data_IF_339079596169
#
_entry.id   IF_339079596169
#
_cell.length_a   1.000
_cell.length_b   1.000
_cell.length_c   1.000
_cell.angle_alpha   90.00
_cell.angle_beta   90.00
_cell.angle_gamma   90.00
#
_symmetry.space_group_name_H-M   'P 1'
#
loop_
_entity.id
_entity.type
_entity.pdbx_description
1 polymer ?
#
# COMPACT_ATOMS: atom_id res chain seq x y z
N UNK A 1 -70.23 19.42 -0.52
CA UNK A 1 -68.41 20.81 -0.61
C UNK A 1 -67.91 20.03 0.73
N UNK A 2 -67.03 18.99 0.43
CA UNK A 2 -65.98 18.77 2.00
C UNK A 2 -64.95 19.02 1.64
N UNK A 3 -64.13 20.16 2.17
CA UNK A 3 -62.84 20.53 2.84
C UNK A 3 -62.13 19.57 3.58
N UNK A 4 -61.10 18.33 3.50
CA UNK A 4 -60.29 17.47 4.41
C UNK A 4 -59.09 18.34 4.11
N UNK A 5 -58.83 18.53 5.65
CA UNK A 5 -57.43 19.61 5.77
C UNK A 5 -56.51 18.16 6.67
N UNK A 6 -56.27 18.32 5.43
CA UNK A 6 -54.38 17.09 5.85
C UNK A 6 -53.61 18.11 6.78
N UNK A 7 -53.61 17.10 7.47
CA UNK A 7 -52.48 17.97 8.79
C UNK A 7 -51.14 17.01 8.09
N UNK A 8 -49.92 17.98 8.13
CA UNK A 8 -48.72 17.84 7.68
C UNK A 8 -48.14 17.71 9.21
N UNK A 9 -47.35 16.69 9.48
CA UNK A 9 -46.89 16.15 10.47
C UNK A 9 -45.46 17.06 9.54
N UNK A 10 -45.13 17.91 10.93
CA UNK A 10 -43.68 18.74 10.48
C UNK A 10 -42.76 17.25 11.54
N UNK A 11 -42.04 16.71 10.97
CA UNK A 11 -40.72 16.42 11.47
C UNK A 11 -39.92 16.80 12.07
N UNK A 12 -39.64 17.24 13.43
CA UNK A 12 -38.51 18.22 13.64
C UNK A 12 -37.15 17.41 13.38
N UNK A 13 -36.35 18.05 13.20
CA UNK A 13 -34.49 17.16 12.98
C UNK A 13 -34.60 17.21 14.35
N UNK A 14 -33.88 16.27 14.39
CA UNK A 14 -33.14 15.38 15.57
C UNK A 14 -31.73 16.49 15.96
N UNK A 15 -31.75 16.99 17.22
CA UNK A 15 -30.61 17.38 17.32
C UNK A 15 -29.08 16.55 17.11
N UNK A 16 -28.13 17.16 16.35
CA UNK A 16 -27.11 16.66 15.99
C UNK A 16 -26.14 15.65 17.56
N UNK A 17 -25.99 16.59 18.38
CA UNK A 17 -25.39 15.84 19.58
C UNK A 17 -26.04 14.46 20.26
N UNK A 18 -27.56 13.81 19.34
CA UNK A 18 -27.59 12.81 19.75
C UNK A 18 -26.81 11.42 18.87
N UNK A 19 -26.80 12.06 17.42
CA UNK A 19 -25.61 10.65 17.18
C UNK A 19 -24.05 10.94 17.36
N UNK A 20 -23.83 12.09 18.32
CA UNK A 20 -21.83 12.17 18.85
C UNK A 20 -22.59 11.49 20.17
N UNK A 21 -23.35 11.62 20.50
CA UNK A 21 -23.21 10.88 22.14
C UNK A 21 -23.80 9.19 21.63
N UNK A 22 -24.11 8.58 20.63
CA UNK A 22 -24.47 7.28 20.60
C UNK A 22 -23.07 6.93 19.71
N UNK A 23 -22.52 7.68 19.03
CA UNK A 23 -21.08 7.48 18.43
C UNK A 23 -20.06 7.00 19.57
N UNK A 24 -20.16 8.18 20.80
CA UNK A 24 -19.57 8.31 21.86
C UNK A 24 -19.56 7.05 22.68
N UNK A 25 -21.34 6.26 22.72
CA UNK A 25 -21.26 5.56 23.80
C UNK A 25 -20.89 4.38 23.11
N UNK A 26 -21.45 3.57 22.04
CA UNK A 26 -20.24 2.89 21.11
C UNK A 26 -19.01 2.57 21.09
N UNK A 27 -18.21 3.67 21.20
CA UNK A 27 -16.47 3.83 21.77
C UNK A 27 -16.37 3.18 23.15
N UNK A 28 -17.66 3.40 24.10
CA UNK A 28 -17.17 3.42 25.41
C UNK A 28 -17.55 1.69 25.83
N UNK A 29 -18.12 1.00 25.15
CA UNK A 29 -18.78 0.06 25.28
C UNK A 29 -17.93 -1.35 24.55
N UNK A 30 -16.68 -0.96 24.19
CA UNK A 30 -15.74 -2.12 23.65
C UNK A 30 -14.38 -2.04 24.56
N UNK A 31 -14.24 -3.68 25.07
CA UNK A 31 -12.87 -3.43 25.78
C UNK A 31 -12.24 -4.25 25.35
N UNK A 32 -11.01 -3.63 24.54
CA UNK A 32 -9.74 -4.82 23.93
C UNK A 32 -9.49 -3.76 22.90
N UNK A 33 -8.19 -4.06 22.49
CA UNK A 33 -7.06 -3.00 21.38
C UNK A 33 -7.14 -4.01 20.02
N UNK A 34 -6.67 -3.46 19.19
CA UNK A 34 -5.51 -2.52 18.26
C UNK A 34 -4.29 -2.32 16.81
N UNK A 35 -4.71 -2.97 16.14
CA UNK A 35 -3.73 -2.58 15.11
C UNK A 35 -4.55 -3.32 14.21
N UNK A 36 -4.58 -3.91 12.85
CA UNK A 36 -5.34 -3.66 12.61
C UNK A 36 -6.66 -4.64 13.84
N UNK A 37 -7.62 -4.26 14.26
CA UNK A 37 -7.99 -4.17 15.65
C UNK A 37 -8.33 -5.60 16.66
N UNK A 38 -8.44 -6.55 14.94
CA UNK A 38 -8.29 -7.93 14.99
C UNK A 38 -7.62 -8.39 15.78
N UNK A 39 -6.16 -8.46 14.66
CA UNK A 39 -4.94 -8.71 15.30
C UNK A 39 -4.18 -8.09 16.69
N UNK A 40 -4.74 -7.50 17.21
CA UNK A 40 -4.29 -7.35 18.68
C UNK A 40 -5.29 -7.50 19.48
N UNK A 41 -6.55 -7.73 19.09
CA UNK A 41 -7.50 -8.55 19.82
C UNK A 41 -7.24 -10.12 20.23
N UNK A 42 -7.05 -10.28 18.94
CA UNK A 42 -5.56 -12.17 18.61
C UNK A 42 -4.26 -12.06 19.64
N UNK A 43 -3.75 -11.30 19.86
CA UNK A 43 -2.46 -11.26 20.46
C UNK A 43 -2.73 -10.84 21.74
N UNK A 44 -3.59 -9.48 22.39
CA UNK A 44 -3.60 -8.86 23.58
C UNK A 44 -2.18 -7.96 23.24
N UNK A 45 -1.42 -7.31 22.17
CA UNK A 45 -0.71 -6.66 21.98
C UNK A 45 -1.32 -5.29 21.61
N UNK A 46 -0.22 -4.29 21.71
CA UNK A 46 -0.64 -2.60 21.42
C UNK A 46 -0.01 -2.74 20.10
N UNK A 47 -0.63 -1.92 19.14
CA UNK A 47 -0.09 -1.57 17.62
C UNK A 47 1.22 -1.09 17.86
N UNK A 48 1.89 -0.69 18.60
CA UNK A 48 3.11 -0.18 18.73
C UNK A 48 3.92 -1.40 18.89
N UNK A 49 3.48 -2.50 19.08
CA UNK A 49 4.67 -3.74 19.29
C UNK A 49 4.70 -4.55 17.89
N UNK A 50 3.49 -3.98 16.95
CA UNK A 50 3.83 -4.60 15.74
C UNK A 50 4.33 -3.51 14.71
N UNK A 51 4.30 -2.60 14.79
CA UNK A 51 4.08 -1.34 14.05
C UNK A 51 5.50 -0.08 14.92
N UNK A 52 6.33 0.48 14.14
CA UNK A 52 7.29 1.22 14.43
C UNK A 52 6.43 2.46 14.65
N UNK A 53 5.98 2.90 15.49
CA UNK A 53 4.68 3.80 16.09
C UNK A 53 3.41 3.51 16.51
N UNK A 54 2.50 3.97 16.62
CA UNK A 54 1.40 3.75 17.37
C UNK A 54 0.16 3.54 16.06
N UNK A 55 0.53 3.33 14.92
CA UNK A 55 0.03 3.34 14.07
C UNK A 55 0.31 2.53 12.69
N UNK A 56 -0.01 1.42 11.45
CA UNK A 56 1.13 0.93 10.77
C UNK A 56 1.25 2.22 9.66
N UNK A 57 1.74 2.14 8.19
CA UNK A 57 1.97 0.24 8.01
C UNK A 57 3.57 0.14 8.47
N UNK A 58 4.85 0.74 8.76
CA UNK A 58 5.94 0.34 9.08
C UNK A 58 6.05 -0.45 10.42
N UNK A 59 6.82 -1.72 9.81
CA UNK A 59 6.93 -3.34 11.08
C UNK A 59 7.81 -2.83 11.21
N UNK A 60 7.73 -3.32 13.19
CA UNK A 60 8.99 -3.59 14.11
C UNK A 60 8.80 -5.51 13.98
N UNK A 61 10.49 -5.35 14.24
CA UNK A 61 10.48 -6.99 14.17
C UNK A 61 9.57 -7.95 14.94
N UNK A 62 8.97 -7.80 15.48
CA UNK A 62 7.71 -8.42 16.16
C UNK A 62 6.75 -8.33 15.06
N UNK A 63 6.14 -7.59 14.80
CA UNK A 63 5.14 -7.91 13.45
C UNK A 63 5.44 -7.96 12.46
N UNK A 64 7.17 -8.22 12.07
CA UNK A 64 7.26 -9.19 11.09
C UNK A 64 7.02 -10.30 11.33
N UNK A 65 7.82 -11.16 12.58
CA UNK A 65 7.44 -12.36 12.91
C UNK A 65 6.37 -13.08 12.73
N UNK A 66 5.26 -12.02 13.29
CA UNK A 66 4.15 -12.29 13.57
C UNK A 66 3.53 -12.69 11.99
N UNK A 67 4.11 -11.90 11.03
CA UNK A 67 3.78 -11.84 9.82
C UNK A 67 4.09 -13.51 8.79
N UNK A 68 4.85 -13.69 9.41
CA UNK A 68 6.06 -14.99 8.67
C UNK A 68 5.56 -16.08 9.52
N UNK A 69 5.07 -15.82 10.85
CA UNK A 69 4.69 -16.94 11.69
C UNK A 69 2.96 -17.22 11.17
N UNK A 70 2.23 -16.37 9.88
CA UNK A 70 0.98 -17.00 9.67
C UNK A 70 0.21 -16.00 10.07
N UNK A 71 0.04 -15.36 10.93
CA UNK A 71 -0.98 -14.55 11.46
C UNK A 71 -1.29 -15.06 12.78
N UNK A 72 -0.53 -16.36 12.97
CA UNK A 72 -1.09 -16.93 14.00
C UNK A 72 -0.77 -17.30 15.69
N UNK A 73 0.30 -16.77 16.00
CA UNK A 73 0.35 -15.82 17.48
C UNK A 73 -0.88 -15.58 18.08
N UNK A 74 -1.22 -15.97 19.42
CA UNK A 74 -2.34 -15.24 19.98
C UNK A 74 -2.43 -14.98 21.58
N UNK A 75 -2.52 -14.32 22.26
CA UNK A 75 -3.00 -14.50 23.84
C UNK A 75 -3.22 -15.73 24.48
N UNK A 76 -4.25 -16.55 23.91
CA UNK A 76 -4.34 -18.12 24.06
C UNK A 76 -5.42 -17.64 25.21
N UNK A 77 -6.15 -16.91 25.03
CA UNK A 77 -7.71 -16.35 25.58
C UNK A 77 -8.78 -16.24 24.92
N UNK A 78 -9.13 -17.86 24.54
CA UNK A 78 -10.25 -17.83 23.94
C UNK A 78 -10.49 -17.90 21.84
N UNK A 79 -11.30 -17.47 21.85
CA UNK A 79 -11.78 -17.54 20.26
C UNK A 79 -12.07 -15.61 20.27
N UNK A 80 -11.47 -14.66 19.48
CA UNK A 80 -11.54 -13.19 19.35
C UNK A 80 -12.67 -13.21 17.74
N UNK A 81 -12.88 -12.38 17.81
CA UNK A 81 -13.86 -11.88 16.66
C UNK A 81 -12.38 -11.23 15.41
N UNK A 82 -12.59 -11.83 14.21
CA UNK A 82 -11.62 -11.58 13.17
C UNK A 82 -12.34 -10.67 12.38
N UNK A 83 -12.67 -9.52 12.43
CA UNK A 83 -13.34 -8.46 11.75
C UNK A 83 -12.60 -7.32 12.78
N UNK A 84 -12.42 -6.10 11.67
CA UNK A 84 -11.97 -4.90 11.96
C UNK A 84 -12.11 -3.71 10.81
N UNK A 85 -12.34 -2.64 11.52
CA UNK A 85 -13.05 -1.65 10.47
C UNK A 85 -11.82 -0.28 10.00
N UNK A 86 -12.18 -0.17 9.09
CA UNK A 86 -11.18 1.36 9.16
C UNK A 86 -12.24 2.69 8.26
N UNK A 87 -12.25 4.08 8.84
CA UNK A 87 -12.59 5.18 7.49
C UNK A 87 -11.40 5.95 7.71
N UNK A 88 -11.39 6.35 6.75
CA UNK A 88 -10.23 7.77 6.63
C UNK A 88 -11.06 9.05 5.69
N UNK A 89 -11.05 9.91 6.25
CA UNK A 89 -11.78 11.22 6.05
C UNK A 89 -10.18 11.97 5.27
N UNK A 90 -10.39 13.17 4.44
CA UNK A 90 -9.30 13.37 3.61
C UNK A 90 -9.90 14.80 3.15
N UNK A 91 -9.21 15.79 3.52
CA UNK A 91 -9.21 16.86 2.84
C UNK A 91 -7.76 16.88 2.03
N UNK A 92 -7.86 17.07 0.21
CA UNK A 92 -7.26 17.27 -0.23
C UNK A 92 -7.36 18.99 -1.00
N UNK A 93 -6.38 20.03 -1.15
CA UNK A 93 -6.30 21.01 -1.37
C UNK A 93 -4.82 21.26 -2.24
N UNK A 94 -5.21 21.40 -3.57
CA UNK A 94 -4.38 20.67 -4.73
C UNK A 94 -3.24 22.52 -5.08
N UNK A 95 -2.65 22.53 -5.62
CA UNK A 95 -1.77 23.32 -6.12
C UNK A 95 -2.40 23.96 -7.02
N UNK A 96 -3.32 23.96 -8.08
CA UNK A 96 -4.65 24.29 -8.71
C UNK A 96 -5.77 23.38 -8.83
N UNK A 97 -6.68 24.52 -8.53
CA UNK A 97 -8.09 23.51 -8.37
C UNK A 97 -9.13 24.01 -7.35
N UNK A 98 -9.82 23.38 -6.71
CA UNK A 98 -10.40 23.81 -5.94
C UNK A 98 -10.48 22.56 -4.81
N UNK A 99 -10.04 22.76 -3.40
CA UNK A 99 -10.01 21.93 -2.82
C UNK A 99 -11.53 20.94 -2.34
N UNK A 100 -11.11 19.79 -1.91
CA UNK A 100 -12.04 19.05 -1.48
C UNK A 100 -11.97 18.56 -0.70
N UNK A 101 -13.19 17.75 0.42
CA UNK A 101 -13.23 16.80 1.47
C UNK A 101 -14.28 15.22 0.99
N UNK A 102 -13.40 14.30 1.09
CA UNK A 102 -14.29 13.00 0.69
C UNK A 102 -13.77 12.11 2.26
N UNK A 103 -14.75 11.08 2.29
CA UNK A 103 -14.30 9.84 3.25
C UNK A 103 -13.68 8.75 2.01
N UNK A 104 -12.34 8.98 1.36
CA UNK A 104 -11.73 8.58 0.65
C UNK A 104 -11.41 6.70 0.95
N UNK A 105 -11.53 6.40 1.94
CA UNK A 105 -11.73 5.02 2.37
C UNK A 105 -12.67 4.28 3.79
N UNK A 106 -13.48 3.36 3.26
CA UNK A 106 -14.23 2.78 3.94
C UNK A 106 -13.90 1.29 3.94
N UNK A 107 -12.91 0.93 4.82
CA UNK A 107 -12.45 -0.57 4.98
C UNK A 107 -13.13 -1.96 5.93
N UNK A 108 -13.12 -2.56 5.46
CA UNK A 108 -13.58 -4.04 6.10
C UNK A 108 -12.53 -5.05 6.23
N UNK A 109 -11.68 -5.14 6.93
CA UNK A 109 -11.12 -6.71 7.66
C UNK A 109 -11.60 -7.54 7.85
N UNK A 110 -11.67 -8.79 7.13
CA UNK A 110 -11.56 -10.25 7.93
C UNK A 110 -10.08 -10.66 8.03
N UNK A 111 -9.83 -10.71 9.56
CA UNK A 111 -8.38 -10.92 9.42
C UNK A 111 -8.03 -11.54 11.01
N UNK A 112 -7.23 -12.62 10.93
CA UNK A 112 -7.18 -13.49 12.18
C UNK A 112 -6.86 -14.87 11.78
N UNK A 113 -6.10 -15.57 12.55
CA UNK A 113 -6.04 -16.73 13.07
C UNK A 113 -7.22 -17.81 12.79
N UNK A 114 -7.11 -18.71 11.61
CA UNK A 114 -7.94 -20.13 11.59
C UNK A 114 -7.73 -21.17 12.22
N UNK A 115 -6.27 -21.55 12.22
CA UNK A 115 -5.74 -22.28 12.95
C UNK A 115 -4.64 -22.40 13.54
N UNK A 116 -3.72 -23.20 13.95
CA UNK A 116 -2.44 -23.02 14.79
C UNK A 116 -1.53 -22.69 13.62
N UNK A 117 -2.09 -23.16 12.17
CA UNK A 117 -1.14 -23.23 11.40
C UNK A 117 -1.44 -22.40 10.06
N UNK A 118 -2.91 -21.37 9.97
CA UNK A 118 -3.49 -20.84 9.24
C UNK A 118 -3.89 -19.98 9.74
N UNK A 119 -3.35 -18.62 8.96
CA UNK A 119 -4.13 -17.32 9.32
C UNK A 119 -4.09 -16.55 8.17
N UNK A 120 -4.25 -15.24 8.36
CA UNK A 120 -4.07 -14.38 7.12
C UNK A 120 -5.65 -13.34 7.39
N UNK A 121 -5.74 -12.65 5.99
CA UNK A 121 -6.69 -11.56 5.90
C UNK A 121 -6.82 -11.31 4.68
N UNK A 122 -8.21 -10.72 4.70
CA UNK A 122 -8.75 -10.44 2.98
C UNK A 122 -9.02 -8.62 3.39
N UNK A 123 -8.91 -7.83 2.58
CA UNK A 123 -9.31 -6.27 2.75
C UNK A 123 -10.44 -6.62 1.71
N UNK A 124 -11.58 -5.70 2.12
CA UNK A 124 -12.77 -5.18 1.07
C UNK A 124 -12.52 -3.93 1.51
N UNK A 125 -12.63 -2.95 0.40
CA UNK A 125 -12.26 -1.52 0.65
C UNK A 125 -13.55 -0.42 -0.49
N UNK A 126 -13.96 0.37 0.16
CA UNK A 126 -15.18 0.98 -1.08
C UNK A 126 -14.30 2.43 -0.46
N UNK A 127 -13.60 3.13 -2.26
CA UNK A 127 -13.18 3.69 -2.66
C UNK A 127 -14.30 5.22 -2.98
N UNK A 128 -13.89 6.12 -2.83
CA UNK A 128 -14.83 7.58 -3.80
C UNK A 128 -14.01 7.74 -5.02
N UNK A 129 -15.00 7.80 -5.72
CA UNK A 129 -15.37 7.64 -7.14
C UNK A 129 -15.51 9.13 -7.44
N UNK A 130 -16.59 9.79 -6.79
CA UNK A 130 -17.27 10.73 -7.40
C UNK A 130 -18.09 11.28 -6.37
N UNK A 131 -19.12 12.44 -6.28
CA UNK A 131 -19.68 12.98 -5.84
C UNK A 131 -20.97 12.32 -5.49
N UNK A 132 -20.89 11.55 -3.95
CA UNK A 132 -21.80 10.20 -3.49
C UNK A 132 -21.32 9.45 -4.29
N UNK A 133 -20.33 9.29 -4.83
CA UNK A 133 -20.03 7.75 -5.24
C UNK A 133 -19.25 6.66 -4.94
N UNK A 134 -19.29 5.44 -4.50
CA UNK A 134 -18.10 4.33 -4.15
C UNK A 134 -18.15 3.58 -5.20
N UNK A 135 -16.83 2.89 -5.12
CA UNK A 135 -16.50 1.71 -5.52
C UNK A 135 -15.93 0.85 -4.61
N UNK A 136 -16.64 -0.40 -4.90
CA UNK A 136 -16.52 -1.64 -3.65
C UNK A 136 -15.81 -2.33 -4.14
N UNK A 137 -14.35 -3.31 -3.48
CA UNK A 137 -13.87 -3.88 -4.52
C UNK A 137 -12.81 -4.85 -2.82
N UNK A 138 -12.72 -6.12 -3.41
CA UNK A 138 -11.84 -6.93 -2.92
C UNK A 138 -10.39 -6.65 -3.12
N UNK A 139 -9.97 -5.95 -2.53
CA UNK A 139 -8.76 -5.27 -2.22
C UNK A 139 -7.43 -6.51 -2.08
N UNK A 140 -7.03 -6.55 -0.73
CA UNK A 140 -5.76 -7.56 -0.41
C UNK A 140 -6.69 -8.88 0.21
N UNK A 141 -4.93 -9.79 -0.23
CA UNK A 141 -5.48 -10.90 -0.03
C UNK A 141 -3.97 -11.48 0.47
N UNK A 142 -3.95 -11.85 1.70
CA UNK A 142 -2.54 -12.79 2.36
C UNK A 142 -3.01 -13.67 2.75
N UNK A 143 -3.34 -14.80 2.66
CA UNK A 143 -3.54 -16.50 3.70
C UNK A 143 -2.01 -16.97 3.65
N UNK A 144 -1.53 -17.32 4.71
CA UNK A 144 -0.58 -18.09 5.39
C UNK A 144 -0.98 -19.40 5.71
N UNK A 145 -0.01 -20.20 4.77
CA UNK A 145 0.22 -22.47 5.67
C UNK A 145 0.97 -22.41 6.49
N UNK A 146 1.47 -22.27 7.89
CA UNK A 146 3.15 -22.41 8.47
C UNK A 146 3.05 -23.41 9.03
N UNK A 147 4.41 -23.44 9.14
CA UNK A 147 4.67 -24.79 10.13
C UNK A 147 6.07 -24.35 10.62
N UNK A 148 5.65 -24.11 12.12
CA UNK A 148 6.49 -23.71 12.86
C UNK A 148 6.76 -24.79 14.08
N UNK A 149 8.15 -24.20 14.59
CA UNK A 149 9.13 -25.20 15.67
C UNK A 149 10.05 -26.18 15.00
N UNK A 150 9.88 -25.94 13.46
CA UNK A 150 11.09 -26.42 12.97
C UNK A 150 12.36 -26.07 13.56
N UNK A 151 13.43 -27.24 13.26
CA UNK A 151 14.43 -27.04 13.92
C UNK A 151 15.63 -27.63 12.30
N UNK A 152 16.60 -26.70 12.57
CA UNK A 152 17.68 -27.40 11.14
C UNK A 152 19.11 -27.11 11.87
N UNK A 153 19.35 -27.93 12.10
CA UNK A 153 21.37 -27.82 12.60
C UNK A 153 21.03 -27.04 14.18
N UNK A 154 20.11 -27.41 14.59
CA UNK A 154 19.81 -26.85 16.16
C UNK A 154 19.11 -24.96 16.30
N UNK A 155 19.00 -24.61 15.22
CA UNK A 155 18.17 -23.18 14.87
C UNK A 155 17.20 -23.29 14.57
N UNK A 156 16.04 -22.56 14.52
CA UNK A 156 14.50 -21.98 14.23
C UNK A 156 14.33 -22.29 12.91
N UNK A 157 13.79 -22.65 12.42
CA UNK A 157 13.14 -22.72 10.97
C UNK A 157 11.38 -22.34 11.08
N UNK A 158 10.94 -21.62 10.28
CA UNK A 158 9.66 -21.34 9.97
C UNK A 158 9.71 -21.71 8.01
N UNK A 159 8.79 -22.39 8.28
CA UNK A 159 8.33 -22.55 6.73
C UNK A 159 6.65 -22.43 6.35
N UNK A 160 6.77 -21.72 5.11
CA UNK A 160 5.32 -21.30 5.07
C UNK A 160 5.00 -21.16 3.65
N UNK A 161 3.76 -21.26 2.94
CA UNK A 161 3.30 -21.11 1.70
C UNK A 161 1.97 -19.86 2.17
N UNK A 162 2.15 -18.74 0.90
CA UNK A 162 1.22 -17.59 1.29
C UNK A 162 0.63 -17.50 -0.19
N UNK A 163 -0.77 -17.75 -0.06
CA UNK A 163 -1.61 -17.21 -1.74
C UNK A 163 -1.83 -15.86 -1.45
N UNK A 164 -1.63 -15.04 -2.02
CA UNK A 164 -2.22 -13.53 -2.18
C UNK A 164 -2.51 -13.16 -3.38
N UNK A 165 -2.57 -11.79 -3.64
CA UNK A 165 -3.18 -10.90 -4.55
C UNK A 165 -2.15 -9.78 -5.18
N UNK A 166 -0.87 -9.59 -4.77
CA UNK A 166 0.27 -8.62 -4.59
C UNK A 166 1.71 -9.03 -4.82
N UNK A 167 2.20 -9.09 -5.33
CA UNK A 167 3.71 -9.32 -5.78
C UNK A 167 4.46 -7.78 -4.34
N UNK A 168 5.39 -8.61 -3.60
CA UNK A 168 5.70 -7.04 -3.16
C UNK A 168 4.75 -6.97 -1.84
N UNK A 169 3.51 -6.88 -1.92
CA UNK A 169 2.63 -6.23 -0.73
C UNK A 169 2.41 -6.92 0.35
N UNK A 170 2.26 -7.82 -0.08
CA UNK A 170 3.02 -9.50 1.14
C UNK A 170 4.43 -9.60 1.85
N UNK A 171 5.71 -8.45 1.48
CA UNK A 171 6.90 -8.51 2.23
C UNK A 171 6.84 -8.58 3.38
N UNK A 172 7.24 -9.58 4.26
CA UNK A 172 7.08 -9.51 5.56
C UNK A 172 8.25 -8.43 6.65
N UNK A 173 9.05 -7.65 6.00
CA UNK A 173 10.01 -6.90 6.21
C UNK A 173 9.09 -5.55 5.88
N UNK A 174 7.94 -5.24 5.29
CA UNK A 174 7.39 -4.25 4.37
C UNK A 174 8.15 -2.85 3.88
N UNK A 175 9.49 -3.77 3.26
CA UNK A 175 10.36 -2.46 2.67
C UNK A 175 10.06 -2.57 1.11
N UNK A 176 9.02 -3.17 1.00
CA UNK A 176 8.40 -3.34 -0.96
C UNK A 176 7.49 -2.36 -1.06
N UNK A 177 7.44 -2.67 -1.88
CA UNK A 177 5.91 -1.64 -2.30
C UNK A 177 4.69 -1.44 -1.34
N UNK A 178 4.43 -0.95 -0.62
CA UNK A 178 2.80 -1.09 0.04
C UNK A 178 3.20 -0.68 1.48
N UNK A 179 4.24 -0.47 1.85
CA UNK A 179 4.37 0.06 3.40
C UNK A 179 4.66 1.80 3.06
N UNK A 180 5.45 1.98 2.04
CA UNK A 180 5.66 3.50 1.94
C UNK A 180 5.53 3.28 0.07
N UNK A 181 5.31 4.43 -0.48
CA UNK A 181 5.41 4.71 -1.87
C UNK A 181 6.41 4.38 -2.61
N UNK A 182 6.71 3.83 -3.30
CA UNK A 182 7.97 3.03 -4.27
C UNK A 182 8.62 4.36 -4.78
N UNK A 183 7.94 4.59 -5.66
CA UNK A 183 7.91 5.85 -6.38
C UNK A 183 6.73 6.90 -6.62
N UNK A 184 7.10 7.89 -7.26
CA UNK A 184 5.37 8.77 -7.43
C UNK A 184 4.73 8.11 -8.26
N UNK A 185 3.06 8.90 -8.22
CA UNK A 185 2.34 8.44 -9.43
C UNK A 185 3.29 9.39 -10.76
N UNK A 186 3.18 8.43 -11.82
CA UNK A 186 3.61 8.66 -12.91
C UNK A 186 3.39 8.34 -14.10
N UNK A 187 4.45 8.47 -15.54
CA UNK A 187 3.86 8.00 -16.84
C UNK A 187 4.54 6.19 -16.71
N UNK A 188 5.44 5.99 -16.37
CA UNK A 188 6.12 4.75 -15.89
C UNK A 188 6.31 4.51 -14.41
N UNK A 189 6.76 3.38 -14.20
CA UNK A 189 7.01 2.53 -13.21
C UNK A 189 7.75 0.98 -13.33
N UNK A 190 8.06 0.53 -12.48
CA UNK A 190 8.23 -1.22 -12.48
C UNK A 190 6.56 -1.54 -11.71
N UNK A 191 6.75 -2.96 -12.11
CA UNK A 191 5.54 -3.85 -11.93
C UNK A 191 5.11 -4.03 -10.06
N UNK A 192 6.79 -4.15 -10.06
CA UNK A 192 6.98 -4.04 -8.28
C UNK A 192 5.64 -2.70 -7.70
N UNK A 193 5.80 -1.89 -8.33
CA UNK A 193 5.54 -0.19 -7.70
C UNK A 193 3.71 -0.41 -7.61
N UNK A 194 3.55 -0.60 -6.80
CA UNK A 194 1.63 -0.21 -7.15
C UNK A 194 1.40 0.94 -7.52
N UNK A 195 2.29 2.33 -7.33
CA UNK A 195 1.92 3.65 -7.80
C UNK A 195 2.04 3.65 -9.01
N UNK A 196 2.94 2.42 -10.18
CA UNK A 196 2.81 2.24 -11.17
C UNK A 196 1.49 2.79 -12.41
N UNK A 197 0.87 2.81 -13.41
CA UNK A 197 0.29 2.60 -14.14
C UNK A 197 -0.23 1.55 -14.61
N UNK A 198 1.03 0.42 -14.62
CA UNK A 198 1.21 -1.13 -15.44
C UNK A 198 0.99 -2.06 -13.76
N UNK A 199 0.59 -1.89 -12.89
CA UNK A 199 0.82 -2.43 -11.65
C UNK A 199 0.10 -3.49 -11.39
N UNK A 200 0.12 -4.25 -11.58
CA UNK A 200 -0.54 -5.93 -11.31
C UNK A 200 -1.32 -6.24 -9.84
N UNK A 201 -0.85 -5.15 -8.73
CA UNK A 201 -1.33 -5.75 -7.81
C UNK A 201 -2.76 -5.56 -7.57
N UNK A 202 -3.27 -6.60 -6.70
CA UNK A 202 -5.06 -6.34 -6.52
C UNK A 202 -5.28 -7.56 -8.06
N UNK A 203 -5.26 -7.26 -8.91
CA UNK A 203 -5.41 -7.91 -9.88
C UNK A 203 -4.73 -9.14 -10.82
N UNK A 204 -3.57 -9.88 -9.13
CA UNK A 204 -3.33 -11.20 -9.73
C UNK A 204 -3.97 -12.42 -8.55
N UNK A 205 -3.74 -13.39 -9.03
CA UNK A 205 -3.69 -14.18 -7.60
C UNK A 205 -2.22 -15.33 -7.98
N UNK A 206 -1.29 -15.11 -6.62
CA UNK A 206 -0.19 -16.04 -6.49
C UNK A 206 -0.40 -17.36 -5.24
N UNK A 207 1.21 -17.74 -5.60
CA UNK A 207 1.20 -18.75 -4.40
C UNK A 207 2.70 -18.59 -4.05
N UNK A 208 3.30 -18.38 -3.03
CA UNK A 208 4.53 -18.50 -2.90
C UNK A 208 4.79 -19.41 -1.35
N UNK A 209 6.39 -19.94 -1.70
CA UNK A 209 6.55 -20.90 -0.59
C UNK A 209 7.45 -20.07 -0.26
N UNK A 210 7.92 -20.03 1.20
CA UNK A 210 8.68 -18.75 1.85
C UNK A 210 9.76 -19.63 3.11
N UNK A 211 10.51 -19.75 3.68
CA UNK A 211 11.33 -19.89 4.87
C UNK A 211 12.06 -18.67 5.62
N UNK A 212 12.18 -18.59 6.87
CA UNK A 212 12.67 -17.87 8.13
C UNK A 212 13.39 -18.81 8.79
N UNK A 213 15.26 -18.93 8.66
CA UNK A 213 15.93 -19.18 9.45
C UNK A 213 16.31 -18.69 10.38
N UNK A 214 17.11 -19.49 11.70
CA UNK A 214 17.09 -18.63 12.68
C UNK A 214 17.14 -17.24 12.72
N UNK A 215 15.59 -16.82 12.49
CA UNK A 215 15.09 -15.46 12.83
C UNK A 215 15.98 -14.13 11.90
N UNK A 216 17.01 -14.37 10.87
CA UNK A 216 17.67 -14.20 10.46
C UNK A 216 17.36 -13.91 9.20
N UNK A 217 17.76 -15.09 8.78
CA UNK A 217 17.65 -15.51 7.06
C UNK A 217 15.94 -15.66 6.36
N UNK A 218 15.75 -14.80 5.40
CA UNK A 218 14.26 -14.93 4.97
C UNK A 218 14.26 -15.18 3.42
N UNK A 219 13.90 -16.37 3.14
CA UNK A 219 14.27 -16.19 1.46
C UNK A 219 12.54 -17.04 0.67
N UNK A 220 12.02 -16.51 -0.09
CA UNK A 220 10.53 -16.96 -1.01
C UNK A 220 10.59 -16.68 -2.44
N UNK A 221 10.19 -17.78 -2.90
CA UNK A 221 10.04 -17.92 -4.13
C UNK A 221 8.20 -18.41 -4.99
N UNK A 222 8.06 -17.79 -5.69
CA UNK A 222 7.02 -18.02 -6.03
C UNK A 222 5.93 -17.92 -7.47
N UNK A 223 5.09 -17.86 -8.25
CA UNK A 223 4.47 -17.18 -9.26
C UNK A 223 2.93 -16.60 -9.19
N UNK A 224 2.35 -15.94 -9.90
CA UNK A 224 1.27 -14.84 -10.21
C UNK A 224 0.85 -14.90 -11.67
N UNK A 225 -0.32 -15.12 -11.33
CA UNK A 225 -1.23 -15.19 -12.60
C UNK A 225 -2.13 -14.02 -12.86
N UNK A 226 -2.21 -13.61 -13.43
CA UNK A 226 -3.29 -12.26 -13.76
C UNK A 226 -4.96 -13.07 -13.82
N UNK A 227 -6.06 -12.17 -12.75
CA UNK A 227 -6.92 -12.75 -13.29
C UNK A 227 -7.81 -12.53 -13.82
N UNK A 228 -8.93 -13.57 -14.69
CA UNK A 228 -10.02 -12.69 -15.48
C UNK A 228 -10.33 -11.73 -15.43
N UNK A 229 -11.15 -11.08 -16.82
CA UNK A 229 -11.27 -9.26 -16.58
C UNK A 229 -12.39 -10.00 -16.21
N UNK A 230 -13.32 -11.00 -15.93
CA UNK A 230 -14.62 -11.11 -15.85
C UNK A 230 -14.33 -11.29 -14.25
N UNK A 231 -13.59 -11.99 -13.91
CA UNK A 231 -12.82 -12.24 -11.94
C UNK A 231 -12.94 -10.49 -11.63
N UNK A 232 -11.93 -9.96 -12.31
CA UNK A 232 -11.79 -8.78 -12.37
C UNK A 232 -12.52 -7.50 -11.76
N UNK A 233 -13.98 -7.71 -12.45
CA UNK A 233 -14.78 -7.24 -12.36
C UNK A 233 -16.06 -7.75 -11.17
N UNK A 234 -16.06 -9.01 -11.18
CA UNK A 234 -16.82 -9.30 -10.35
C UNK A 234 -16.61 -9.23 -8.72
N UNK A 235 -15.15 -9.21 -8.91
CA UNK A 235 -14.45 -8.15 -7.35
C UNK A 235 -14.26 -6.86 -7.54
N UNK A 236 -15.02 -5.88 -8.03
CA UNK A 236 -15.26 -4.41 -8.34
C UNK A 236 -13.87 -3.80 -8.89
N UNK A 237 -13.18 -4.40 -9.75
CA UNK A 237 -12.35 -3.62 -10.57
C UNK A 237 -12.78 -3.44 -12.09
N UNK A 238 -13.34 -2.13 -12.46
CA UNK A 238 -12.81 -1.77 -13.51
C UNK A 238 -12.33 -2.07 -14.60
N UNK A 239 -12.93 -2.65 -15.83
CA UNK A 239 -12.15 -3.49 -16.63
C UNK A 239 -11.05 -2.76 -17.66
N UNK A 240 -11.28 -1.33 -17.59
CA UNK A 240 -10.86 -0.44 -18.27
C UNK A 240 -9.56 -0.04 -17.93
N UNK A 241 -8.98 -0.45 -16.56
CA UNK A 241 -7.59 -0.41 -15.81
C UNK A 241 -6.62 -1.72 -15.93
N UNK A 242 -7.55 -2.68 -16.34
CA UNK A 242 -6.88 -4.18 -16.67
C UNK A 242 -5.12 -3.89 -17.37
N UNK A 243 -3.93 -4.47 -15.93
CA UNK A 243 -2.34 -4.09 -16.30
C UNK A 243 -1.98 -5.30 -17.79
N UNK A 244 -3.09 -5.84 -18.07
CA UNK A 244 -2.67 -7.35 -19.14
C UNK A 244 -2.75 -8.27 -18.13
N UNK A 245 -2.43 -9.23 -19.20
CA UNK A 245 -2.30 -10.80 -18.52
C UNK A 245 -1.21 -10.95 -18.81
N UNK A 246 -0.59 -11.02 -17.35
CA UNK A 246 0.37 -11.88 -17.11
C UNK A 246 0.58 -13.71 -17.51
N UNK A 247 1.67 -14.34 -17.64
CA UNK A 247 2.24 -15.27 -17.62
C UNK A 247 3.77 -16.23 -17.87
N UNK A 248 3.82 -16.95 -17.75
CA UNK A 248 5.38 -17.20 -16.87
C UNK A 248 6.22 -16.44 -15.86
N UNK A 249 5.51 -16.37 -14.80
CA UNK A 249 5.61 -14.98 -13.96
C UNK A 249 6.49 -15.47 -12.98
N UNK A 250 7.64 -15.39 -12.45
CA UNK A 250 8.38 -16.10 -11.62
C UNK A 250 8.48 -14.50 -10.32
N UNK A 251 8.71 -15.22 -8.91
CA UNK A 251 8.82 -14.53 -8.16
C UNK A 251 10.19 -14.75 -7.59
N UNK A 252 11.29 -14.17 -6.65
CA UNK A 252 11.62 -14.29 -5.61
C UNK A 252 11.97 -13.05 -4.65
N UNK A 253 12.31 -13.24 -3.60
CA UNK A 253 12.70 -12.54 -2.17
C UNK A 253 13.98 -13.18 -1.68
N UNK A 254 14.90 -12.92 -1.13
CA UNK A 254 15.73 -12.96 -0.38
C UNK A 254 16.06 -11.77 0.55
N UNK A 255 16.14 -11.80 1.82
CA UNK A 255 16.63 -10.87 2.86
C UNK A 255 17.03 -11.50 3.77
N UNK A 256 18.22 -10.40 4.72
CA UNK A 256 19.05 -10.58 5.92
C UNK A 256 18.37 -9.75 7.01
N UNK A 257 18.09 -10.16 7.98
CA UNK A 257 17.43 -9.06 9.15
C UNK A 257 18.19 -9.44 10.03
N UNK A 258 18.30 -8.83 11.06
CA UNK A 258 19.17 -8.88 12.50
C UNK A 258 18.08 -7.97 13.49
N UNK A 259 17.14 -8.63 14.50
CA UNK A 259 17.04 -7.72 15.45
C UNK A 259 18.34 -7.66 16.78
N UNK A 260 18.28 -6.38 16.97
CA UNK A 260 19.51 -6.13 18.03
C UNK A 260 19.01 -5.55 19.42
N UNK A 261 17.49 -6.12 19.46
CA UNK A 261 16.52 -5.44 20.23
C UNK A 261 16.41 -3.58 20.48
N UNK A 262 17.22 -3.39 19.93
CA UNK A 262 17.05 -1.90 19.92
C UNK A 262 17.11 -1.23 18.95
N UNK A 263 17.71 -1.85 17.98
CA UNK A 263 18.19 -1.56 16.68
C UNK A 263 17.71 -2.88 15.69
N UNK A 264 17.11 -2.84 14.43
CA UNK A 264 16.77 -3.40 13.80
C UNK A 264 18.07 -3.35 12.20
N UNK A 265 17.98 -3.90 11.52
CA UNK A 265 18.75 -3.70 9.92
C UNK A 265 17.98 -4.91 9.49
N UNK A 266 17.90 -4.48 8.54
CA UNK A 266 17.54 -5.49 6.89
C UNK A 266 18.31 -5.27 5.48
N UNK A 267 18.63 -6.14 4.91
CA UNK A 267 19.26 -5.88 3.22
C UNK A 267 18.46 -7.08 2.82
N UNK A 268 17.78 -6.57 1.62
CA UNK A 268 16.97 -7.26 0.59
C UNK A 268 17.61 -7.44 -0.68
N UNK A 269 17.10 -8.31 -1.52
CA UNK A 269 16.73 -8.33 -2.83
C UNK A 269 15.67 -8.98 -3.97
N UNK A 270 15.03 -8.67 -4.66
CA UNK A 270 14.00 -9.08 -5.20
C UNK A 270 14.02 -9.13 -6.76
N UNK A 271 13.15 -10.18 -7.68
CA UNK A 271 13.14 -10.61 -8.64
C UNK A 271 11.88 -10.74 -9.16
N UNK A 272 11.14 -10.15 -10.38
CA UNK A 272 9.78 -10.59 -10.61
C UNK A 272 10.38 -10.95 -12.09
N UNK A 273 10.07 -11.82 -12.87
CA UNK A 273 9.90 -12.50 -14.20
C UNK A 273 8.74 -12.42 -14.76
N UNK A 274 8.09 -11.67 -15.86
CA UNK A 274 6.61 -12.24 -15.97
C UNK A 274 6.69 -11.98 -18.62
N UNK A 275 6.40 -12.41 -19.17
CA UNK A 275 5.14 -12.25 -20.15
C UNK A 275 4.12 -11.23 -19.80
N UNK A 276 3.65 -10.28 -20.52
CA UNK A 276 2.48 -9.10 -20.23
C UNK A 276 2.17 -8.97 -21.72
N UNK A 277 0.68 -9.80 -21.97
CA UNK A 277 0.26 -9.23 -23.22
C UNK A 277 -0.53 -7.82 -22.32
N UNK A 278 -0.58 -6.85 -23.32
CA UNK A 278 -1.44 -5.66 -22.95
C UNK A 278 -1.93 -4.51 -24.46
N UNK A 279 -2.74 -4.99 -25.34
CA UNK A 279 -3.79 -5.80 -24.58
C UNK A 279 -4.02 -6.93 -24.43
N UNK A 280 -4.39 -7.83 -23.53
CA UNK A 280 -4.85 -9.74 -23.40
C UNK A 280 -4.89 -9.73 -25.09
N UNK A 281 -4.39 -10.75 -25.38
CA UNK A 281 -4.29 -11.52 -26.90
C UNK A 281 -3.57 -11.09 -27.64
N UNK A 282 -2.78 -9.70 -27.40
CA UNK A 282 -1.95 -9.20 -28.22
C UNK A 282 -0.52 -9.58 -28.14
N UNK A 283 0.29 -9.06 -29.00
CA UNK A 283 1.82 -9.33 -28.34
C UNK A 283 2.81 -9.49 -27.19
N UNK A 284 3.04 -9.96 -26.63
CA UNK A 284 3.59 -10.11 -25.00
C UNK A 284 5.01 -9.45 -25.26
N UNK A 285 5.10 -8.55 -23.92
CA UNK A 285 6.43 -7.74 -23.40
C UNK A 285 6.72 -8.76 -22.85
N UNK A 286 8.16 -8.85 -22.45
CA UNK A 286 9.44 -9.71 -21.46
C UNK A 286 9.58 -8.38 -20.43
N UNK A 287 8.90 -8.85 -19.30
CA UNK A 287 9.64 -8.18 -18.16
C UNK A 287 10.25 -8.09 -17.37
N UNK A 288 10.90 -8.09 -16.47
CA UNK A 288 11.85 -8.35 -15.38
C UNK A 288 12.58 -7.30 -14.55
N UNK A 289 11.84 -7.57 -13.47
CA UNK A 289 12.19 -6.30 -12.33
C UNK A 289 13.19 -7.28 -11.51
N UNK A 290 14.46 -6.20 -11.44
CA UNK A 290 15.58 -6.41 -10.28
C UNK A 290 15.65 -5.75 -9.42
N UNK A 291 15.46 -5.85 -7.93
CA UNK A 291 15.48 -4.74 -7.07
C UNK A 291 16.01 -5.13 -5.70
N UNK A 292 16.62 -4.05 -4.74
CA UNK A 292 17.31 -4.41 -3.52
C UNK A 292 16.47 -3.19 -2.65
N UNK A 293 16.62 -3.58 -1.38
CA UNK A 293 16.33 -2.75 -0.16
C UNK A 293 17.06 -2.90 1.06
N UNK A 294 16.82 -1.79 1.80
CA UNK A 294 17.29 -1.26 3.32
C UNK A 294 16.99 -0.80 3.84
N UNK A 295 16.86 -1.42 5.23
CA UNK A 295 15.91 -0.82 6.21
C UNK A 295 16.74 -0.72 7.68
N UNK A 296 17.08 0.47 8.49
CA UNK A 296 16.98 0.73 9.53
C UNK A 296 16.33 0.99 10.57
N UNK A 297 16.00 0.10 11.59
CA UNK A 297 15.01 1.19 12.83
C UNK A 297 16.12 1.19 13.89
N UNK A 298 16.24 2.27 14.48
CA UNK A 298 16.58 2.49 15.78
C UNK A 298 15.43 2.81 16.53
N UNK A 299 15.40 1.84 17.69
CA UNK A 299 14.02 1.45 18.41
C UNK A 299 13.81 2.04 19.60
N UNK A 300 15.50 2.11 20.22
CA UNK A 300 15.53 2.26 21.46
C UNK A 300 15.34 1.75 22.63
N UNK A 301 14.63 2.84 23.66
CA UNK A 301 13.27 2.94 24.39
C UNK A 301 12.23 2.89 24.20
N UNK A 302 12.18 3.31 22.71
CA UNK A 302 10.46 3.48 22.07
C UNK A 302 9.93 4.48 22.41
N UNK A 303 10.76 5.36 22.93
CA UNK A 303 10.10 6.81 22.99
C UNK A 303 10.72 7.67 22.07
N UNK A 304 11.41 7.61 21.64
CA UNK A 304 12.44 7.75 20.27
C UNK A 304 12.79 6.97 19.09
N UNK A 305 11.78 6.92 18.23
CA UNK A 305 12.28 5.96 17.11
C UNK A 305 12.79 6.62 16.09
N UNK A 306 13.82 6.25 15.33
CA UNK A 306 14.26 6.70 13.99
C UNK A 306 14.63 5.41 12.87
N UNK A 307 13.46 5.40 11.76
CA UNK A 307 13.49 4.92 10.77
C UNK A 307 14.08 5.21 9.62
N UNK A 308 15.06 4.36 8.99
CA UNK A 308 15.49 4.67 7.74
C UNK A 308 15.35 3.60 6.24
N UNK A 309 14.73 3.95 5.23
CA UNK A 309 14.72 2.96 4.08
C UNK A 309 14.61 2.68 2.96
N UNK A 310 15.23 2.44 2.14
CA UNK A 310 15.71 2.54 0.74
C UNK A 310 15.74 1.34 0.04
N UNK A 311 14.83 1.51 -1.50
CA UNK A 311 14.10 1.01 -2.28
C UNK A 311 14.93 1.61 -3.37
N UNK A 312 15.01 0.20 -4.13
CA UNK A 312 15.29 0.45 -5.71
C UNK A 312 14.81 -1.11 -6.37
N UNK A 313 14.49 -0.50 -7.18
CA UNK A 313 13.95 -1.58 -8.38
C UNK A 313 14.35 -0.95 -9.92
N UNK A 314 14.80 -2.01 -10.74
CA UNK A 314 14.76 -1.82 -11.87
C UNK A 314 14.36 -2.84 -12.61
N UNK A 315 13.35 -2.39 -13.78
CA UNK A 315 12.94 -3.56 -14.65
C UNK A 315 13.38 -3.46 -16.05
N UNK A 316 13.45 -4.27 -16.87
CA UNK A 316 13.94 -4.29 -17.90
C UNK A 316 12.74 -4.90 -18.93
N UNK A 317 12.50 -4.28 -20.09
CA UNK A 317 11.49 -4.44 -21.07
C UNK A 317 11.90 -4.74 -22.26
N UNK A 318 11.41 -5.67 -22.90
CA UNK A 318 11.77 -6.53 -24.10
C UNK A 318 9.84 -6.05 -24.89
N UNK A 319 9.83 -4.85 -25.75
CA UNK A 319 8.45 -4.50 -26.14
C UNK A 319 8.09 -5.61 -27.35
N UNK A 320 6.39 -6.47 -27.11
CA UNK A 320 6.09 -7.08 -28.22
C UNK A 320 5.65 -6.09 -29.23
N UNK A 321 5.70 -5.28 -29.33
CA UNK A 321 5.14 -4.38 -29.92
C UNK A 321 5.45 -3.01 -30.37
N UNK A 322 6.24 -2.39 -31.51
CA UNK A 322 7.11 -1.63 -31.97
C UNK A 322 5.57 -0.33 -32.41
N UNK A 323 5.54 0.98 -31.37
CA UNK A 323 4.41 1.81 -31.81
C UNK A 323 5.16 2.99 -33.27
N UNK A 324 4.58 3.24 -33.54
CA UNK A 324 4.61 4.31 -34.75
C UNK A 324 4.27 5.84 -34.46
N UNK A 325 5.06 6.69 -34.59
CA UNK A 325 4.18 8.30 -34.12
C UNK A 325 3.04 8.54 -34.86
N UNK A 326 1.86 8.99 -34.22
CA UNK A 326 1.25 9.16 -35.35
C UNK A 326 0.98 10.95 -35.49
N UNK A 327 2.06 11.41 -35.21
CA UNK A 327 2.91 12.42 -35.62
C UNK A 327 3.83 13.01 -36.54
N UNK A 328 5.09 12.21 -36.53
CA UNK A 328 5.89 12.26 -37.19
C UNK A 328 6.09 11.12 -38.06
N UNK A 329 5.78 11.20 -39.21
CA UNK A 329 5.94 10.24 -39.96
C UNK A 329 7.42 9.47 -40.42
N UNK A 330 7.37 8.12 -39.93
CA UNK A 330 8.61 7.26 -40.27
C UNK A 330 8.96 7.14 -38.72
N UNK A 331 8.37 7.94 -37.74
CA UNK A 331 9.09 7.51 -36.29
C UNK A 331 8.77 6.17 -35.80
N UNK A 332 9.62 5.51 -35.41
CA UNK A 332 8.88 3.90 -34.37
C UNK A 332 9.48 4.41 -32.86
N UNK A 333 8.92 3.50 -32.29
CA UNK A 333 9.22 3.04 -30.81
C UNK A 333 10.40 2.36 -30.69
N UNK A 334 11.16 2.72 -29.68
CA UNK A 334 12.06 1.30 -29.44
C UNK A 334 11.19 -0.12 -29.11
N UNK A 335 11.75 -1.28 -29.33
CA UNK A 335 11.59 -2.37 -28.94
C UNK A 335 12.12 -3.11 -27.60
N UNK A 336 13.04 -2.24 -27.06
CA UNK A 336 13.68 -2.18 -25.91
C UNK A 336 13.36 -1.12 -24.83
N UNK A 337 13.38 -0.90 -23.41
CA UNK A 337 13.27 0.11 -22.74
C UNK A 337 13.50 -0.56 -21.37
N UNK A 338 13.56 0.39 -20.24
CA UNK A 338 14.10 0.05 -18.83
C UNK A 338 12.65 1.33 -18.17
N UNK A 339 12.59 0.84 -16.57
CA UNK A 339 12.18 1.84 -15.71
C UNK A 339 12.46 1.10 -14.23
N UNK A 340 13.37 2.57 -13.89
CA UNK A 340 13.50 2.35 -12.19
C UNK A 340 12.44 3.29 -11.20
N UNK A 341 12.27 2.53 -9.97
CA UNK A 341 12.15 3.43 -9.07
C UNK A 341 12.83 2.98 -7.95
N UNK A 342 12.99 4.33 -7.19
CA UNK A 342 13.64 4.40 -5.91
C UNK A 342 12.75 5.10 -5.19
N UNK A 343 12.93 5.10 -3.53
CA UNK A 343 12.50 5.63 -2.75
C UNK A 343 13.61 5.52 -1.37
N UNK A 344 13.78 6.91 -1.17
CA UNK A 344 14.61 7.04 0.32
C UNK A 344 13.29 7.86 0.90
N UNK A 345 12.92 6.90 2.32
CA UNK A 345 12.21 7.34 3.55
C UNK A 345 13.04 7.38 4.77
N UNK A 346 12.76 8.53 5.16
CA UNK A 346 13.39 8.60 7.30
C UNK A 346 12.16 9.47 7.57
N UNK A 347 11.72 8.43 8.54
CA UNK A 347 10.55 8.74 9.72
C UNK A 347 11.07 8.71 11.21
N UNK A 348 10.83 9.78 11.60
CA UNK A 348 11.12 10.05 13.11
C UNK A 348 9.39 9.75 13.70
N UNK A 349 9.70 9.29 15.17
CA UNK A 349 8.80 8.30 16.05
C UNK A 349 8.66 9.12 17.24
N UNK A 350 8.06 10.20 17.78
CA UNK A 350 8.13 10.72 19.07
C UNK A 350 6.81 9.87 19.79
N UNK A 351 7.45 9.47 21.31
CA UNK A 351 6.53 8.81 22.48
C UNK A 351 5.63 7.77 21.52
N UNK A 352 5.92 6.78 20.33
CA UNK A 352 5.00 6.32 19.60
C UNK A 352 3.74 6.63 19.03
N UNK A 353 3.78 8.37 18.96
CA UNK A 353 2.73 8.40 19.08
C UNK A 353 2.86 10.09 17.69
N UNK A 354 4.07 10.15 17.99
CA UNK A 354 4.22 11.53 17.14
C UNK A 354 4.91 11.20 15.73
N UNK A 355 4.93 11.52 14.71
CA UNK A 355 5.40 11.09 13.69
C UNK A 355 5.94 12.53 12.68
N UNK A 356 7.23 12.40 12.27
CA UNK A 356 7.30 13.08 11.04
C UNK A 356 7.98 12.66 10.00
N UNK A 357 7.94 12.24 8.75
CA UNK A 357 8.30 11.62 7.99
C UNK A 357 8.47 12.39 6.39
N UNK A 358 10.09 12.59 5.91
CA UNK A 358 10.58 12.60 4.58
C UNK A 358 10.67 11.79 3.61
N UNK A 359 10.13 11.73 2.86
CA UNK A 359 10.40 11.17 1.41
C UNK A 359 10.98 11.39 0.16
N UNK A 360 11.78 10.92 -0.54
CA UNK A 360 12.73 10.80 -1.81
C UNK A 360 12.10 10.04 -2.96
N UNK A 361 10.90 10.22 -3.86
CA UNK A 361 10.22 9.30 -5.21
C UNK A 361 10.72 9.79 -6.22
N UNK A 362 11.42 9.48 -7.07
CA UNK A 362 11.92 8.76 -8.56
C UNK A 362 11.40 7.91 -8.89
N UNK A 363 10.58 7.83 -10.30
CA UNK A 363 10.36 6.59 -11.42
C UNK A 363 10.95 7.18 -12.48
N UNK A 364 11.96 6.76 -13.05
CA UNK A 364 12.80 7.25 -14.22
C UNK A 364 12.92 5.99 -15.14
N UNK A 365 12.79 6.42 -16.74
CA UNK A 365 12.82 5.13 -17.38
C UNK A 365 13.75 5.78 -18.64
N UNK A 366 13.92 4.53 -19.83
CA UNK A 366 14.57 4.61 -21.05
C UNK A 366 13.81 6.12 -22.35
N UNK A 367 14.39 6.71 -22.87
CA UNK A 367 14.11 7.76 -23.86
C UNK A 367 13.23 7.22 -24.79
N UNK A 368 12.59 7.46 -25.31
CA UNK A 368 11.32 7.18 -26.26
C UNK A 368 10.80 8.02 -26.98
N UNK A 369 10.62 8.77 -27.95
CA UNK A 369 9.61 9.91 -28.56
C UNK A 369 8.60 9.88 -28.89
N UNK A 370 8.30 8.05 -29.32
CA UNK A 370 7.12 7.39 -29.05
C UNK A 370 6.18 7.33 -28.12
N UNK A 371 6.65 6.47 -27.55
CA UNK A 371 6.00 5.93 -26.25
C UNK A 371 5.43 7.72 -24.89
N UNK A 372 6.83 8.16 -24.78
CA UNK A 372 6.70 9.44 -23.67
C UNK A 372 6.77 10.77 -24.64
N UNK A 373 5.42 11.16 -25.21
CA UNK A 373 5.14 12.76 -25.02
C UNK A 373 5.02 13.41 -23.98
N UNK A 374 5.16 14.25 -24.27
CA UNK A 374 6.08 15.20 -25.65
C UNK A 374 7.36 15.32 -25.07
N UNK A 375 7.77 14.90 -24.37
CA UNK A 375 9.28 14.96 -24.24
C UNK A 375 10.60 13.87 -24.63
N UNK A 376 9.95 12.30 -24.77
CA UNK A 376 10.58 11.44 -24.97
C UNK A 376 11.05 10.98 -23.80
N UNK A 377 10.97 11.58 -22.65
CA UNK A 377 11.50 10.80 -21.38
C UNK A 377 10.17 10.70 -20.26
N UNK A 378 10.26 9.41 -19.69
CA UNK A 378 8.56 9.25 -18.39
C UNK A 378 9.44 9.88 -17.15
N UNK A 379 10.37 10.59 -16.90
CA UNK A 379 11.02 10.36 -15.38
C UNK A 379 9.72 11.53 -14.70
N UNK A 380 9.27 10.80 -13.67
CA UNK A 380 9.02 11.87 -12.82
C UNK A 380 9.58 11.63 -11.00
N UNK A 381 9.51 12.67 -10.78
CA UNK A 381 10.42 12.93 -9.30
C UNK A 381 9.71 13.93 -7.94
N UNK A 382 9.49 13.34 -7.00
CA UNK A 382 8.52 13.79 -6.13
C UNK A 382 9.12 13.91 -4.47
N UNK A 383 8.93 14.73 -4.09
CA UNK A 383 8.94 14.81 -2.21
C UNK A 383 7.75 14.63 -1.74
N UNK A 384 8.06 14.14 -0.54
CA UNK A 384 7.03 14.06 0.45
C UNK A 384 6.99 14.40 1.74
N UNK A 385 6.68 15.22 2.12
CA UNK A 385 6.65 15.65 3.65
C UNK A 385 5.63 15.15 4.75
N UNK A 386 5.15 14.57 5.58
CA UNK A 386 4.17 14.11 6.41
C UNK A 386 4.14 14.31 8.04
N UNK A 387 3.82 14.55 8.46
CA UNK A 387 3.49 14.88 9.92
C UNK A 387 2.47 13.74 10.30
N UNK A 388 2.39 13.15 11.57
CA UNK A 388 0.83 12.61 12.05
C UNK A 388 1.15 12.65 13.46
N UNK A 389 -0.12 12.62 14.29
CA UNK A 389 -0.24 12.02 15.59
C UNK A 389 -1.60 10.72 15.91
N UNK A 390 -1.39 10.14 16.40
CA UNK A 390 -1.97 8.79 16.47
C UNK A 390 -1.69 8.69 18.26
N UNK A 391 -3.08 9.29 18.85
CA UNK A 391 -3.08 9.20 20.63
C UNK A 391 -3.09 7.92 21.28
N UNK A 392 -3.63 6.56 20.52
CA UNK A 392 -3.78 5.41 20.93
C UNK A 392 -3.09 4.36 19.92
N UNK A 393 -3.09 3.34 20.48
CA UNK A 393 -2.19 2.16 19.92
C UNK A 393 -1.04 1.95 20.34
N UNK A 394 -0.25 2.84 21.54
CA UNK A 394 0.86 3.38 21.94
C UNK A 394 0.68 2.13 23.41
N UNK A 395 1.83 1.67 24.31
CA UNK A 395 2.04 0.95 24.84
C UNK A 395 1.16 1.24 26.44
N UNK A 396 1.05 2.27 26.61
CA UNK A 396 0.32 3.10 28.26
C UNK A 396 -1.40 3.67 27.64
N UNK A 397 -1.98 3.08 26.50
CA UNK A 397 -2.77 3.60 26.03
C UNK A 397 -4.25 3.23 26.71
N UNK A 398 -5.13 3.85 27.11
CA UNK A 398 -6.12 3.77 27.95
C UNK A 398 -7.42 3.24 26.70
N UNK A 399 -7.70 4.26 25.25
CA UNK A 399 -7.87 3.68 24.43
C UNK A 399 -7.80 2.27 23.64
N UNK A 400 -8.08 0.97 23.80
CA UNK A 400 -7.45 -0.15 23.26
C UNK A 400 -8.23 -0.88 22.40
N UNK A 401 -9.48 -0.63 22.05
CA UNK A 401 -10.52 -1.25 20.77
C UNK A 401 -10.26 0.01 19.75
N UNK A 402 -10.05 0.73 19.54
CA UNK A 402 -9.95 1.42 18.92
C UNK A 402 -8.49 2.86 18.11
N UNK A 403 -8.30 3.29 16.96
CA UNK A 403 -7.39 4.16 17.01
C UNK A 403 -7.25 5.11 16.08
N UNK A 404 -6.44 6.20 16.10
CA UNK A 404 -6.95 7.26 15.73
C UNK A 404 -5.74 7.83 15.09
N UNK A 405 -5.75 8.36 13.85
CA UNK A 405 -4.51 8.88 13.05
C UNK A 405 -4.77 10.16 12.69
N UNK A 406 -4.68 11.24 12.54
CA UNK A 406 -4.45 12.68 12.51
C UNK A 406 -2.80 12.60 11.37
N UNK A 407 -2.91 13.13 10.55
CA UNK A 407 -2.17 13.12 9.63
C UNK A 407 -1.80 14.59 8.25
N UNK A 408 -1.07 15.16 7.77
CA UNK A 408 -0.78 16.11 7.52
C UNK A 408 0.35 15.62 6.62
N UNK A 409 -0.34 16.02 4.79
CA UNK A 409 0.70 15.79 4.09
C UNK A 409 1.24 16.28 3.26
N UNK A 410 2.27 17.01 2.68
CA UNK A 410 2.88 17.78 1.36
C UNK A 410 2.95 16.94 0.03
N UNK A 411 2.84 16.80 -0.74
CA UNK A 411 3.30 16.36 -1.68
C UNK A 411 3.70 17.05 -2.83
N UNK A 412 4.82 17.28 -3.35
CA UNK A 412 5.47 17.86 -3.97
C UNK A 412 6.34 17.64 -5.47
N UNK A 413 6.10 17.65 -6.57
CA UNK A 413 6.41 17.30 -7.68
C UNK A 413 7.52 17.97 -7.99
N UNK A 414 8.67 17.58 -7.91
CA UNK A 414 9.89 18.44 -9.29
C UNK A 414 10.20 18.47 -10.24
N UNK A 415 10.06 16.97 -10.93
CA UNK A 415 9.37 17.21 -12.39
C UNK A 415 8.90 15.98 -12.73
N UNK A 416 7.63 16.24 -13.50
CA UNK A 416 6.55 14.94 -14.18
C UNK A 416 6.80 14.97 -15.67
N UNK A 417 6.34 13.51 -16.47
CA UNK A 417 6.64 13.26 -17.72
C UNK A 417 7.93 14.11 -18.55
N UNK A 418 8.91 13.93 -17.84
CA UNK A 418 10.51 14.36 -18.40
C UNK A 418 10.83 16.23 -18.26
N UNK A 419 9.32 16.54 -17.90
CA UNK A 419 9.57 18.02 -17.67
C UNK A 419 9.48 18.61 -16.39
N UNK A 420 9.84 19.64 -16.09
CA UNK A 420 9.29 20.42 -15.03
C UNK A 420 8.31 21.85 -14.97
N UNK A 421 8.42 21.87 -16.51
CA UNK A 421 7.60 23.24 -16.87
C UNK A 421 7.02 22.49 -18.42
N UNK A 422 5.49 22.96 -18.85
CA UNK A 422 4.62 22.54 -19.78
C UNK A 422 4.79 20.84 -19.77
N UNK A 423 4.53 20.15 -18.81
CA UNK A 423 4.63 18.35 -18.61
C UNK A 423 3.54 17.85 -19.46
N UNK A 424 2.98 18.56 -20.46
CA UNK A 424 1.70 17.92 -21.24
C UNK A 424 2.11 18.39 -22.74
N UNK A 425 2.99 19.62 -22.66
CA UNK A 425 3.51 19.63 -24.17
C UNK A 425 2.37 20.50 -24.75
N UNK A 426 1.68 21.41 -24.01
CA UNK A 426 0.70 22.55 -24.78
C UNK A 426 1.68 23.13 -25.41
N UNK A 427 0.65 24.04 -26.90
CA UNK A 427 1.03 24.54 -27.84
C UNK A 427 1.14 26.24 -27.64
N UNK A 428 1.56 27.02 -28.08
CA UNK A 428 1.96 28.47 -28.17
C UNK A 428 0.52 29.11 -27.76
N UNK A 429 0.41 29.55 -26.47
CA UNK A 429 -1.02 30.46 -26.26
C UNK A 429 -1.95 29.60 -25.71
N UNK A 430 -2.16 27.86 -25.64
CA UNK A 430 -2.50 26.92 -24.56
C UNK A 430 -2.35 27.37 -23.32
N UNK A 431 -3.47 26.75 -22.51
CA UNK A 431 -2.83 26.58 -20.87
C UNK A 431 -1.93 25.63 -20.48
N UNK A 432 -0.95 25.90 -19.83
CA UNK A 432 0.24 25.32 -19.82
C UNK A 432 0.37 24.55 -18.07
N UNK A 433 0.23 23.50 -18.21
CA UNK A 433 0.62 22.66 -16.79
C UNK A 433 2.01 22.84 -16.57
N UNK A 434 2.48 23.18 -15.04
CA UNK A 434 3.66 22.75 -14.62
C UNK A 434 3.93 21.63 -13.72
N UNK A 435 4.46 20.53 -13.27
CA UNK A 435 5.29 20.08 -12.31
C UNK A 435 4.74 20.15 -11.43
N UNK A 436 5.07 21.56 -10.87
CA UNK A 436 4.49 22.11 -9.71
C UNK A 436 2.62 22.65 -9.51
N UNK A 437 2.08 22.29 -10.51
CA UNK A 437 0.91 22.50 -10.51
C UNK A 437 -0.23 21.45 -10.11
N UNK A 438 0.78 20.02 -10.30
CA UNK A 438 0.68 18.52 -9.32
C UNK A 438 0.42 18.66 -8.04
N UNK A 439 1.12 19.92 -7.42
CA UNK A 439 1.42 19.39 -6.04
C UNK A 439 0.43 19.80 -5.50
N UNK A 440 0.34 19.06 -3.77
CA UNK A 440 -0.89 18.74 -3.29
C UNK A 440 -0.81 18.85 -1.31
N UNK A 441 -1.53 19.59 -1.20
CA UNK A 441 -1.32 19.60 0.51
C UNK A 441 -2.87 18.91 0.88
N UNK A 442 -2.83 17.86 2.02
CA UNK A 442 -3.97 16.92 2.13
C UNK A 442 -3.73 16.81 3.82
N UNK A 443 -4.71 17.14 4.37
CA UNK A 443 -5.06 16.51 5.83
C UNK A 443 -6.20 15.53 5.92
N UNK A 444 -5.97 14.56 6.74
CA UNK A 444 -6.58 13.44 6.81
C UNK A 444 -6.87 12.26 8.26
N UNK A 445 -7.86 12.14 8.32
CA UNK A 445 -7.96 11.10 9.84
C UNK A 445 -8.48 10.07 9.41
N UNK A 446 -7.82 9.27 9.83
CA UNK A 446 -8.10 7.51 9.80
C UNK A 446 -8.96 7.22 11.07
N UNK A 447 -9.96 6.26 11.49
CA UNK A 447 -9.99 5.64 12.44
C UNK A 447 -10.16 4.09 12.24
N UNK A 448 -9.34 3.30 13.14
CA UNK A 448 -9.46 1.74 13.09
C UNK A 448 -9.92 0.77 13.99
N UNK A 449 -11.17 0.15 13.87
CA UNK A 449 -11.65 -0.30 15.38
C UNK A 449 -11.80 -1.83 14.77
#
# INVERSE_FOLDING_TARGET
MVFSLQRRAQRRPRPPYLWCAFALWLLLASTGAEATPAYARQTGSACADCHAGAYGPALTPYGMRFKLNGYTDTDGNGVKIPVAGQLTETHNDPARGKGSSALTEADLYLAGRLSDQIGGYVKIEADHTGPNTYNTKLSNIDLRFVAKELKLGGKDLVLGVSVNNSPGFEDPIAALPNASLLGPPGVTGTLLNPSSPDAPANRVIGATMYGLYDNDWYGEIGTYNSLPTSTQDHLGYATSGDPGKLSDTGYFRFAYMKDLKRQFFSAGVVALTTKRELPRGGPADDLTDLGYDLTYQFLGNRKNIVQVSYVNIFEQRHYGTVLVSPTVPGLTSQDRGNARDQTLSITYTFLQSYGVTFSHLQSTGSHDAVRYVPYGSPDTIANLISVYWAPFGKDDSWITVANLKLAATWFRFNRFNGSDANIFGAPPGAPVTNAGDLNAFSISASVAF
#
